data_IF_869233720106
#
_entry.id   IF_869233720106
#
_cell.length_a   1.000
_cell.length_b   1.000
_cell.length_c   1.000
_cell.angle_alpha   90.00
_cell.angle_beta   90.00
_cell.angle_gamma   90.00
#
_symmetry.space_group_name_H-M   'P 1'
#
loop_
_entity.id
_entity.type
_entity.pdbx_description
1 polymer ?
#
# COMPACT_ATOMS: atom_id res chain seq x y z
N UNK A 1 2.30 -12.96 -18.84
CA UNK A 1 2.18 -13.60 -17.63
C UNK A 1 1.03 -14.87 -17.65
N UNK A 2 1.37 -16.13 -17.21
CA UNK A 2 0.37 -17.27 -16.84
C UNK A 2 -0.74 -17.20 -15.72
N UNK A 3 -1.84 -17.26 -15.95
CA UNK A 3 -2.97 -17.36 -14.39
C UNK A 3 -3.52 -18.80 -15.23
N UNK A 4 -3.18 -20.04 -14.78
CA UNK A 4 -3.75 -21.14 -15.23
C UNK A 4 -5.30 -21.15 -14.14
N UNK A 5 -6.48 -21.63 -14.95
CA UNK A 5 -7.79 -21.64 -13.61
C UNK A 5 -7.88 -23.07 -12.77
N UNK A 6 -7.06 -23.87 -13.58
CA UNK A 6 -6.94 -25.29 -12.60
C UNK A 6 -5.93 -26.60 -13.35
N UNK A 7 -5.23 -27.18 -12.48
CA UNK A 7 -4.21 -27.70 -12.99
C UNK A 7 -4.64 -29.39 -13.49
N UNK A 8 -5.00 -30.01 -13.86
CA UNK A 8 -5.43 -31.34 -14.67
C UNK A 8 -4.10 -32.44 -14.04
N UNK A 9 -4.42 -33.61 -13.69
CA UNK A 9 -3.96 -34.60 -12.92
C UNK A 9 -2.74 -35.38 -13.92
N UNK A 10 -2.38 -34.60 -14.81
CA UNK A 10 -1.03 -35.29 -15.97
C UNK A 10 -0.44 -33.30 -16.44
N UNK A 11 -0.78 -32.66 -15.11
CA UNK A 11 0.28 -31.00 -14.81
C UNK A 11 -0.28 -30.49 -15.57
N UNK A 12 -1.49 -30.53 -16.87
CA UNK A 12 -1.16 -29.11 -17.86
C UNK A 12 -2.63 -28.46 -17.28
N UNK A 13 -2.57 -27.15 -17.81
CA UNK A 13 -3.69 -26.67 -17.05
C UNK A 13 -4.66 -26.10 -18.70
N UNK A 14 -5.70 -27.19 -18.69
CA UNK A 14 -6.80 -26.73 -19.78
C UNK A 14 -7.04 -25.40 -19.82
N UNK A 15 -7.38 -24.42 -19.03
CA UNK A 15 -7.93 -23.06 -19.18
C UNK A 15 -6.95 -22.38 -18.46
N UNK A 16 -6.71 -20.73 -18.91
CA UNK A 16 -6.16 -19.63 -19.04
C UNK A 16 -7.77 -18.75 -18.10
N UNK A 17 -7.02 -17.96 -16.81
CA UNK A 17 -8.18 -17.02 -16.80
C UNK A 17 -7.97 -15.94 -17.96
N UNK A 18 -9.62 -15.81 -18.25
CA UNK A 18 -9.91 -14.68 -19.61
C UNK A 18 -10.55 -13.28 -18.64
N UNK A 19 -10.16 -11.80 -18.97
CA UNK A 19 -10.90 -11.02 -18.38
C UNK A 19 -11.22 -11.40 -16.62
N UNK A 20 -9.82 -11.34 -16.49
CA UNK A 20 -9.72 -11.28 -15.01
C UNK A 20 -9.03 -10.16 -14.46
N UNK A 21 -9.76 -9.11 -13.44
CA UNK A 21 -9.39 -8.03 -13.08
C UNK A 21 -9.03 -7.81 -11.68
N UNK A 22 -7.87 -7.45 -11.52
CA UNK A 22 -7.10 -7.62 -10.35
C UNK A 22 -6.18 -6.32 -9.64
N UNK A 23 -6.49 -5.96 -8.63
CA UNK A 23 -6.05 -4.85 -7.84
C UNK A 23 -4.90 -5.53 -6.91
N UNK A 24 -3.78 -4.01 -6.85
CA UNK A 24 -2.21 -4.70 -6.55
C UNK A 24 -1.19 -3.67 -6.83
N UNK A 25 -0.20 -3.85 -5.57
CA UNK A 25 0.73 -2.83 -5.30
C UNK A 25 1.91 -3.19 -6.11
N UNK A 26 2.63 -2.55 -7.05
CA UNK A 26 3.96 -2.38 -7.83
C UNK A 26 5.36 -2.58 -7.00
N UNK A 27 5.76 -3.39 -5.93
CA UNK A 27 7.09 -3.38 -4.82
C UNK A 27 8.01 -3.80 -5.46
N UNK A 28 9.13 -3.19 -5.23
CA UNK A 28 10.70 -3.53 -5.53
C UNK A 28 11.42 -4.20 -4.23
N UNK A 29 11.65 -5.21 -4.13
CA UNK A 29 12.35 -6.37 -3.33
C UNK A 29 13.76 -6.41 -2.90
N UNK A 30 14.60 -5.37 -2.18
CA UNK A 30 15.91 -5.56 -2.12
C UNK A 30 16.53 -6.71 -1.29
N UNK A 31 16.70 -7.86 -1.86
CA UNK A 31 17.03 -8.92 -1.04
C UNK A 31 18.64 -8.68 -0.39
N UNK A 32 18.05 -9.01 0.99
CA UNK A 32 19.46 -8.77 2.28
C UNK A 32 20.33 -9.40 1.91
N UNK A 33 20.66 -10.33 1.04
CA UNK A 33 22.02 -11.30 1.51
C UNK A 33 22.98 -10.92 -0.11
N UNK A 34 21.44 -10.63 -1.12
CA UNK A 34 22.67 -10.32 -2.73
C UNK A 34 22.49 -8.78 -3.24
N UNK A 35 21.69 -7.90 -2.35
CA UNK A 35 21.28 -6.56 -3.08
C UNK A 35 20.68 -6.64 -4.45
N UNK A 36 20.07 -7.41 -4.54
CA UNK A 36 19.47 -7.67 -6.12
C UNK A 36 18.13 -7.28 -5.36
N UNK A 37 17.75 -6.50 -6.55
CA UNK A 37 16.29 -6.14 -6.69
C UNK A 37 15.12 -6.74 -7.36
N UNK A 38 14.34 -7.39 -7.16
CA UNK A 38 13.25 -8.29 -7.70
C UNK A 38 11.88 -7.43 -7.60
N UNK A 39 11.55 -7.18 -8.53
CA UNK A 39 10.20 -6.88 -8.69
C UNK A 39 8.85 -7.81 -8.72
N UNK A 40 7.67 -7.42 -7.26
CA UNK A 40 6.85 -8.18 -7.63
C UNK A 40 5.62 -7.33 -7.52
N UNK A 41 4.33 -7.89 -7.72
CA UNK A 41 3.03 -7.46 -7.91
C UNK A 41 2.34 -8.43 -6.36
N UNK A 42 2.11 -7.43 -5.64
CA UNK A 42 1.23 -7.86 -4.79
C UNK A 42 -0.37 -7.21 -4.85
N UNK A 43 -1.17 -8.15 -5.24
CA UNK A 43 -2.28 -8.54 -5.31
C UNK A 43 -3.35 -7.97 -3.87
N UNK A 44 -4.18 -7.43 -3.64
CA UNK A 44 -4.79 -7.22 -2.77
C UNK A 44 -6.29 -7.47 -2.63
N UNK A 45 -6.70 -7.27 -4.21
CA UNK A 45 -8.32 -7.37 -4.00
C UNK A 45 -8.74 -7.89 -5.84
N UNK A 46 -9.79 -8.29 -5.65
CA UNK A 46 -10.48 -8.79 -7.39
C UNK A 46 -11.54 -8.24 -8.13
N UNK A 47 -11.30 -8.10 -8.71
CA UNK A 47 -12.88 -7.12 -9.38
C UNK A 47 -13.74 -7.64 -10.31
N UNK A 48 -12.69 -8.58 -11.35
CA UNK A 48 -13.55 -9.45 -11.80
C UNK A 48 -13.02 -10.58 -12.17
N UNK A 49 -13.61 -11.82 -12.34
CA UNK A 49 -12.70 -13.21 -12.63
C UNK A 49 -13.19 -13.84 -13.64
N UNK A 50 -12.68 -14.35 -14.88
CA UNK A 50 -13.60 -14.86 -16.47
C UNK A 50 -14.65 -14.11 -16.97
N UNK A 51 -14.38 -12.54 -16.68
CA UNK A 51 -15.38 -12.03 -17.84
C UNK A 51 -16.37 -11.31 -16.06
N UNK A 52 -16.68 -12.22 -15.46
CA UNK A 52 -17.79 -12.14 -14.17
C UNK A 52 -17.42 -11.06 -12.94
N UNK A 53 -18.07 -10.05 -12.71
CA UNK A 53 -18.08 -8.76 -11.88
C UNK A 53 -18.01 -9.55 -10.82
N UNK A 54 -17.41 -9.41 -10.19
CA UNK A 54 -17.38 -9.37 -8.39
C UNK A 54 -17.31 -8.26 -7.28
N UNK A 55 -17.39 -7.40 -7.59
CA UNK A 55 -17.29 -6.14 -6.83
C UNK A 55 -18.53 -5.78 -5.77
N UNK A 56 -19.80 -6.62 -6.04
CA UNK A 56 -20.74 -6.56 -5.45
C UNK A 56 -20.55 -7.18 -3.92
N UNK A 57 -19.80 -8.31 -3.65
CA UNK A 57 -19.16 -9.59 -3.08
C UNK A 57 -18.29 -8.91 -1.83
N UNK A 58 -18.50 -9.54 -0.89
CA UNK A 58 -17.86 -9.05 0.47
C UNK A 58 -16.53 -9.04 0.36
N UNK A 59 -15.25 -7.92 0.87
CA UNK A 59 -13.87 -7.78 0.64
C UNK A 59 -13.27 -9.50 1.17
N UNK A 60 -13.49 -9.81 1.64
CA UNK A 60 -13.20 -11.28 2.66
C UNK A 60 -13.72 -12.63 1.42
N UNK A 61 -14.76 -12.57 0.73
CA UNK A 61 -14.98 -13.35 -0.01
C UNK A 61 -14.10 -13.13 -1.52
N UNK A 62 -13.77 -11.86 -1.71
CA UNK A 62 -12.90 -11.47 -2.76
C UNK A 62 -11.67 -11.83 -2.88
N UNK A 63 -11.14 -11.43 -1.65
CA UNK A 63 -10.13 -11.62 -1.03
C UNK A 63 -9.59 -13.20 -0.88
N UNK A 64 -10.71 -14.52 -0.36
CA UNK A 64 -10.58 -15.65 -0.41
C UNK A 64 -10.21 -16.43 -1.84
N UNK A 65 -10.71 -15.55 -3.01
CA UNK A 65 -11.15 -15.79 -4.15
C UNK A 65 -9.67 -15.75 -4.78
N UNK A 66 -8.50 -14.65 -4.64
CA UNK A 66 -7.70 -14.42 -5.26
C UNK A 66 -6.43 -15.92 -5.28
N UNK A 67 -6.68 -16.79 -3.93
CA UNK A 67 -6.21 -18.39 -4.26
C UNK A 67 -6.61 -19.10 -5.46
N UNK A 68 -7.84 -19.03 -5.80
CA UNK A 68 -8.16 -19.83 -6.69
C UNK A 68 -7.40 -19.22 -7.76
N UNK A 69 -7.08 -17.62 -7.83
CA UNK A 69 -6.52 -17.74 -9.18
C UNK A 69 -4.13 -17.48 -8.97
N UNK A 70 -4.22 -17.62 -7.98
CA UNK A 70 -2.81 -17.55 -7.41
C UNK A 70 -2.38 -18.90 -7.17
N UNK A 71 -3.21 -20.06 -6.79
CA UNK A 71 -2.53 -21.29 -6.61
C UNK A 71 -2.10 -22.32 -7.24
N UNK A 72 -3.28 -22.02 -8.68
CA UNK A 72 -2.76 -22.91 -9.67
C UNK A 72 -1.59 -22.46 -10.49
N UNK A 73 -1.47 -20.99 -10.39
CA UNK A 73 -0.07 -20.41 -10.89
C UNK A 73 1.08 -21.14 -10.13
N UNK A 74 0.68 -21.12 -8.75
CA UNK A 74 2.52 -21.47 -8.04
C UNK A 74 2.54 -23.10 -8.31
N UNK A 75 1.30 -24.03 -7.93
CA UNK A 75 1.39 -25.56 -8.07
C UNK A 75 2.23 -25.82 -9.69
N UNK A 76 1.69 -24.87 -10.86
CA UNK A 76 2.53 -25.13 -12.27
C UNK A 76 3.29 -25.24 -12.29
N UNK A 77 4.21 -24.20 -11.60
CA UNK A 77 5.48 -23.86 -11.32
C UNK A 77 6.59 -24.52 -10.44
N UNK A 78 5.40 -25.27 -8.90
CA UNK A 78 6.42 -25.90 -8.29
C UNK A 78 6.63 -27.15 -8.36
N UNK A 79 5.86 -27.43 -9.20
CA UNK A 79 4.92 -29.15 -9.36
C UNK A 79 5.48 -29.86 -11.05
N UNK A 80 5.49 -28.91 -11.84
CA UNK A 80 5.71 -29.34 -12.92
C UNK A 80 7.14 -29.78 -13.32
N UNK A 81 7.63 -31.19 -13.29
CA UNK A 81 8.98 -31.38 -14.13
C UNK A 81 9.32 -31.02 -15.29
N UNK A 82 8.27 -30.49 -16.61
CA UNK A 82 8.42 -30.31 -17.36
C UNK A 82 7.55 -28.59 -17.83
N UNK A 83 7.44 -27.78 -17.37
CA UNK A 83 6.71 -26.20 -17.22
C UNK A 83 6.71 -25.93 -19.12
N UNK A 84 5.55 -26.43 -19.32
CA UNK A 84 6.09 -25.62 -20.86
C UNK A 84 5.90 -24.07 -21.16
N UNK A 85 5.60 -23.76 -19.83
CA UNK A 85 5.87 -21.93 -19.44
C UNK A 85 6.86 -21.88 -18.31
N UNK A 86 7.92 -20.58 -19.22
CA UNK A 86 8.90 -20.62 -18.48
C UNK A 86 8.72 -19.24 -17.39
N UNK A 87 8.57 -19.45 -15.92
CA UNK A 87 8.05 -18.50 -15.22
C UNK A 87 9.30 -17.64 -14.58
N UNK A 88 10.51 -17.94 -14.79
CA UNK A 88 11.53 -17.24 -14.93
C UNK A 88 12.04 -16.49 -15.52
N UNK A 89 11.16 -16.36 -16.79
CA UNK A 89 11.33 -15.29 -17.64
C UNK A 89 10.29 -14.37 -17.26
N UNK A 90 9.49 -14.12 -16.75
CA UNK A 90 8.62 -13.12 -16.08
C UNK A 90 9.14 -11.72 -15.65
N UNK A 91 8.60 -11.07 -16.03
CA UNK A 91 8.84 -9.68 -15.76
C UNK A 91 9.01 -9.06 -14.20
N UNK A 92 7.93 -9.56 -13.90
CA UNK A 92 8.03 -9.64 -12.18
C UNK A 92 7.24 -10.48 -11.45
N UNK A 93 7.27 -11.28 -10.26
CA UNK A 93 6.90 -12.25 -9.77
C UNK A 93 5.51 -11.71 -9.29
N UNK A 94 4.53 -12.81 -9.26
CA UNK A 94 2.81 -12.49 -8.55
C UNK A 94 2.75 -13.11 -6.94
N UNK A 95 2.68 -12.06 -5.62
CA UNK A 95 1.86 -12.70 -4.85
C UNK A 95 0.75 -11.90 -4.46
N UNK A 96 -0.04 -12.64 -3.56
CA UNK A 96 -1.21 -12.40 -2.61
C UNK A 96 -0.57 -11.56 -1.51
N UNK A 97 -1.02 -10.26 -1.44
CA UNK A 97 -0.80 -9.77 -0.12
C UNK A 97 -1.84 -9.65 1.33
N UNK A 98 -1.43 -10.60 2.09
CA UNK A 98 -1.70 -11.05 3.51
C UNK A 98 -2.42 -10.02 4.32
N UNK A 99 -3.81 -10.12 4.46
CA UNK A 99 -4.51 -9.31 5.41
C UNK A 99 -4.65 -9.99 6.86
N UNK A 100 -4.31 -9.15 8.15
CA UNK A 100 -4.67 -9.57 9.41
C UNK A 100 -6.08 -8.96 10.21
N UNK A 101 -6.04 -9.71 11.34
CA UNK A 101 -6.80 -9.16 12.17
C UNK A 101 -6.54 -7.66 12.55
N UNK A 102 -7.02 -7.00 13.74
CA UNK A 102 -6.71 -6.06 13.83
C UNK A 102 -5.91 -5.90 15.36
N UNK A 103 -6.08 -7.31 16.12
CA UNK A 103 -5.88 -7.53 17.52
C UNK A 103 -4.03 -7.91 16.72
N UNK A 104 -3.61 -7.98 15.75
CA UNK A 104 -2.25 -8.47 15.23
C UNK A 104 -1.36 -7.18 14.79
N UNK A 105 -1.89 -5.52 15.38
CA UNK A 105 -1.52 -4.34 14.53
C UNK A 105 -0.18 -4.47 15.25
N UNK A 106 -0.40 -4.77 16.42
CA UNK A 106 0.75 -4.10 17.52
C UNK A 106 2.51 -5.29 16.92
N UNK A 107 1.72 -6.73 16.57
CA UNK A 107 2.61 -7.08 16.00
C UNK A 107 3.50 -6.87 14.66
N UNK A 108 2.13 -6.59 13.68
CA UNK A 108 2.77 -5.61 12.45
C UNK A 108 3.63 -4.87 12.21
N UNK A 109 3.58 -3.94 13.51
CA UNK A 109 4.47 -2.57 13.24
C UNK A 109 5.41 -2.86 14.25
N UNK A 110 5.43 -3.89 15.30
CA UNK A 110 6.98 -4.07 15.63
C UNK A 110 7.61 -4.92 15.41
N UNK A 111 7.20 -5.96 14.67
CA UNK A 111 7.92 -7.28 14.44
C UNK A 111 8.00 -7.40 12.58
N UNK A 112 6.95 -7.67 12.08
CA UNK A 112 6.94 -7.40 10.73
C UNK A 112 7.39 -6.61 9.48
N UNK A 113 6.24 -5.25 9.18
CA UNK A 113 7.63 -3.90 9.07
C UNK A 113 8.48 -3.96 8.81
N UNK A 114 9.33 -3.85 10.10
CA UNK A 114 10.89 -3.77 9.97
C UNK A 114 11.51 -4.78 9.36
N UNK A 115 10.93 -6.25 9.39
CA UNK A 115 11.68 -7.15 8.21
C UNK A 115 11.28 -7.35 6.96
N UNK A 116 10.38 -6.53 6.42
CA UNK A 116 10.13 -6.16 5.14
C UNK A 116 11.49 -6.07 4.05
N UNK A 117 11.46 -6.41 2.77
CA UNK A 117 12.36 -6.30 2.06
C UNK A 117 12.48 -4.80 1.11
N UNK A 118 11.14 -4.04 1.54
CA UNK A 118 10.45 -3.29 0.89
C UNK A 118 9.91 -1.96 1.67
N UNK A 119 9.85 -0.57 1.43
CA UNK A 119 9.36 0.29 2.23
C UNK A 119 8.04 0.47 2.48
N UNK A 120 7.59 0.46 3.67
CA UNK A 120 6.42 0.27 4.05
C UNK A 120 5.86 1.87 5.15
N UNK A 121 5.34 2.96 4.41
CA UNK A 121 4.81 3.83 4.96
C UNK A 121 3.68 4.17 5.97
N UNK A 122 3.13 2.57 6.44
CA UNK A 122 2.41 2.56 7.37
C UNK A 122 0.99 1.77 7.61
N UNK A 123 -0.61 1.53 7.33
CA UNK A 123 -1.47 0.93 7.45
C UNK A 123 -2.71 0.90 6.62
N UNK A 124 -3.22 0.08 5.93
CA UNK A 124 -4.32 0.32 5.40
C UNK A 124 -5.64 -0.75 5.92
N UNK A 125 -6.37 0.14 6.40
CA UNK A 125 -7.57 -1.12 6.88
C UNK A 125 -8.88 -0.75 6.09
N UNK A 126 -9.14 -2.01 6.20
CA UNK A 126 -9.87 -3.04 4.69
C UNK A 126 -11.49 -3.33 5.38
N UNK A 127 -12.75 -2.64 5.61
CA UNK A 127 -13.78 -3.59 5.85
C UNK A 127 -14.14 -4.50 5.11
N UNK A 128 -14.05 -5.93 6.64
CA UNK A 128 -14.37 -7.01 6.17
C UNK A 128 -15.31 -7.69 5.02
N UNK A 129 -16.39 -6.93 5.38
CA UNK A 129 -17.52 -7.42 5.09
C UNK A 129 -18.47 -5.91 3.53
N UNK A 130 -17.32 -5.29 3.29
CA UNK A 130 -17.29 -4.09 2.72
C UNK A 130 -17.36 -4.63 0.71
N UNK A 131 -18.33 -4.10 -0.29
CA UNK A 131 -18.14 -4.25 -1.88
C UNK A 131 -16.90 -3.12 -1.96
N UNK A 132 -16.81 -3.52 -2.84
CA UNK A 132 -15.48 -3.12 -3.76
C UNK A 132 -16.01 -1.73 -4.54
N UNK A 133 -15.67 -0.75 -3.93
CA UNK A 133 -16.15 0.63 -4.26
C UNK A 133 -15.06 1.50 -5.16
N UNK A 134 -15.22 1.58 -6.87
CA UNK A 134 -14.82 2.09 -7.33
C UNK A 134 -14.58 3.69 -7.22
N UNK A 135 -13.18 3.92 -7.15
CA UNK A 135 -12.95 5.41 -6.99
C UNK A 135 -12.73 5.81 -5.58
N UNK A 136 -13.34 6.80 -5.23
CA UNK A 136 -12.73 6.90 -3.59
C UNK A 136 -13.86 6.61 -2.68
N UNK A 137 -13.25 5.12 -1.72
CA UNK A 137 -13.93 4.85 -0.61
C UNK A 137 -13.91 5.59 0.82
N UNK A 138 -15.06 6.14 1.53
CA UNK A 138 -14.60 6.18 2.96
C UNK A 138 -14.48 5.29 3.92
N UNK A 139 -14.81 3.80 3.69
CA UNK A 139 -14.28 3.19 4.75
C UNK A 139 -13.22 2.49 4.60
N UNK A 140 -12.34 2.83 3.31
CA UNK A 140 -10.80 2.45 3.05
C UNK A 140 -9.79 3.11 3.73
N UNK A 141 -9.68 2.85 5.38
CA UNK A 141 -8.41 4.23 5.67
C UNK A 141 -7.17 3.41 5.49
N UNK A 142 -6.55 4.71 5.16
CA UNK A 142 -5.17 5.15 5.39
C UNK A 142 -4.30 5.09 6.35
N UNK A 143 -3.50 4.89 7.19
CA UNK A 143 -2.91 5.26 8.55
C UNK A 143 -1.43 5.24 8.07
N UNK A 144 -0.54 6.59 8.16
CA UNK A 144 0.58 6.93 7.67
C UNK A 144 1.21 7.51 8.93
N UNK A 145 2.61 7.11 9.25
CA UNK A 145 3.64 7.51 10.00
C UNK A 145 3.83 9.26 9.72
N UNK A 146 3.45 9.97 10.62
CA UNK A 146 3.22 11.59 10.77
C UNK A 146 4.62 12.24 9.87
N UNK A 147 5.89 11.79 9.96
CA UNK A 147 7.17 12.07 9.39
C UNK A 147 7.41 11.11 8.38
N UNK A 148 6.28 10.52 7.49
CA UNK A 148 6.41 10.17 6.20
C UNK A 148 5.10 10.61 5.49
N UNK A 149 3.95 11.77 6.46
CA UNK A 149 3.73 12.52 5.40
C UNK A 149 4.00 13.73 4.29
N UNK A 150 3.79 13.86 3.67
CA UNK A 150 4.66 14.60 2.52
C UNK A 150 4.15 15.48 1.73
N UNK A 151 4.29 16.80 1.32
CA UNK A 151 3.71 17.67 -0.03
C UNK A 151 4.68 17.95 -1.00
N UNK A 152 3.98 17.35 -2.00
CA UNK A 152 5.05 18.36 -3.54
C UNK A 152 4.93 19.46 -3.92
N UNK A 153 5.73 20.53 -3.74
CA UNK A 153 5.77 21.70 -3.96
C UNK A 153 6.50 22.03 -5.18
N UNK A 154 6.28 23.43 -6.14
CA UNK A 154 7.14 23.68 -6.60
C UNK A 154 7.97 25.10 -5.99
N UNK A 155 9.25 24.78 -5.84
CA UNK A 155 10.08 25.92 -5.08
C UNK A 155 10.60 26.73 -5.85
N UNK A 156 10.91 28.10 -5.88
CA UNK A 156 11.07 29.02 -6.35
C UNK A 156 11.60 29.94 -5.20
N UNK A 157 13.45 30.64 -5.93
CA UNK A 157 13.88 31.55 -5.26
C UNK A 157 13.95 32.72 -5.73
N UNK A 158 13.65 33.96 -4.86
CA UNK A 158 13.70 35.09 -5.67
C UNK A 158 15.32 35.95 -4.90
N UNK A 159 15.82 37.05 -5.72
CA UNK A 159 16.40 37.45 -5.31
C UNK A 159 15.84 38.21 -4.08
N UNK A 160 17.07 37.95 -3.00
CA UNK A 160 16.95 37.93 -1.39
C UNK A 160 16.80 36.82 -0.92
N UNK A 161 16.77 35.93 -1.11
CA UNK A 161 16.62 34.67 -0.54
C UNK A 161 15.18 34.17 -0.46
N UNK A 162 14.58 34.51 -0.70
CA UNK A 162 12.58 34.66 -0.39
C UNK A 162 12.24 33.28 -1.74
N UNK A 163 12.36 32.47 -0.42
CA UNK A 163 11.91 31.11 -0.83
C UNK A 163 10.03 31.30 -1.01
N UNK A 164 9.75 30.63 -2.13
CA UNK A 164 8.78 30.86 -2.37
C UNK A 164 7.76 29.41 -2.60
N UNK A 165 6.85 28.74 -1.90
CA UNK A 165 6.31 27.51 -2.16
C UNK A 165 5.15 27.48 -3.08
N UNK A 166 5.06 26.94 -3.94
CA UNK A 166 3.73 26.85 -5.16
C UNK A 166 3.06 25.41 -4.95
N UNK A 167 1.50 25.24 -4.99
CA UNK A 167 0.90 24.22 -5.10
C UNK A 167 -0.09 25.12 -6.18
N UNK A 168 -0.64 23.85 -6.71
CA UNK A 168 -2.15 24.10 -8.05
C UNK A 168 -3.06 24.36 -7.74
N UNK A 169 -3.88 24.96 -7.47
CA UNK A 169 -5.39 25.26 -8.05
C UNK A 169 -6.16 25.68 -8.81
N UNK A 170 -7.36 24.69 -9.35
CA UNK A 170 -7.98 24.82 -10.47
C UNK A 170 -7.25 25.53 -11.56
N UNK A 171 -6.01 24.79 -11.83
CA UNK A 171 -4.71 25.35 -13.05
C UNK A 171 -4.25 26.47 -12.66
N UNK A 172 -3.88 26.98 -11.69
CA UNK A 172 -3.01 28.27 -11.57
C UNK A 172 -1.78 27.45 -10.37
N UNK A 173 -0.81 28.58 -10.84
CA UNK A 173 0.04 28.75 -9.65
C UNK A 173 -0.51 29.42 -8.27
N UNK A 174 -0.84 28.63 -7.21
CA UNK A 174 -1.15 29.37 -5.80
C UNK A 174 0.46 29.50 -5.14
N UNK A 175 0.58 30.58 -4.75
CA UNK A 175 1.70 30.86 -3.38
C UNK A 175 1.41 30.51 -1.99
N UNK A 176 2.11 29.38 -1.09
CA UNK A 176 1.67 29.34 -0.18
C UNK A 176 2.68 30.13 0.87
N UNK A 177 1.70 31.24 1.44
CA UNK A 177 2.52 32.48 2.66
C UNK A 177 3.14 31.73 3.90
N UNK A 178 4.06 32.42 4.26
CA UNK A 178 4.36 31.64 5.82
C UNK A 178 4.94 30.90 6.05
N UNK A 179 5.61 30.07 4.70
CA UNK A 179 6.45 28.36 5.00
C UNK A 179 7.78 28.51 4.78
N UNK A 180 8.45 28.15 5.05
CA UNK A 180 10.03 28.09 4.37
C UNK A 180 10.49 26.55 4.48
N UNK A 181 11.40 26.34 3.62
CA UNK A 181 12.22 24.60 3.59
C UNK A 181 12.84 24.60 4.32
N UNK A 182 13.41 23.99 4.86
CA UNK A 182 15.05 23.34 5.22
C UNK A 182 15.13 22.48 4.45
N UNK A 183 16.49 22.82 4.26
CA UNK A 183 17.68 22.27 3.28
C UNK A 183 18.48 21.35 3.48
N UNK A 184 18.89 21.69 5.33
CA UNK A 184 19.86 20.83 5.77
C UNK A 184 21.15 20.69 5.46
N UNK A 185 21.95 22.08 5.09
CA UNK A 185 23.17 21.91 4.24
C UNK A 185 23.27 22.40 3.20
N UNK A 186 22.16 22.10 2.27
CA UNK A 186 22.50 22.18 1.27
C UNK A 186 21.40 23.71 0.66
N UNK A 187 22.21 24.42 -0.48
CA UNK A 187 22.14 25.44 -1.16
C UNK A 187 20.66 25.34 -1.85
N UNK A 188 19.52 26.15 -1.20
CA UNK A 188 18.72 26.12 -1.96
C UNK A 188 18.28 26.53 -3.16
N UNK A 189 18.95 27.48 -3.62
CA UNK A 189 19.04 27.96 -4.87
C UNK A 189 19.04 26.66 -6.05
N UNK A 190 19.84 25.87 -5.75
CA UNK A 190 19.66 24.75 -6.78
C UNK A 190 18.91 23.87 -6.60
N UNK A 191 17.77 24.23 -6.28
CA UNK A 191 16.45 24.04 -6.33
C UNK A 191 15.02 24.49 -6.60
N UNK A 192 15.79 25.77 -7.21
CA UNK A 192 14.72 26.70 -7.62
C UNK A 192 14.17 26.12 -9.17
N UNK A 193 12.75 26.55 -9.26
CA UNK A 193 12.15 25.88 -10.28
C UNK A 193 12.01 24.14 -10.57
N UNK A 194 12.34 23.75 -9.26
CA UNK A 194 11.78 22.17 -9.13
C UNK A 194 10.74 21.67 -8.55
N UNK A 195 10.11 21.05 -8.31
CA UNK A 195 9.47 20.29 -7.63
C UNK A 195 10.19 19.42 -6.68
N UNK A 196 9.40 20.00 -5.79
CA UNK A 196 10.52 19.05 -4.55
C UNK A 196 9.64 18.48 -3.14
N UNK A 197 9.84 17.02 -3.00
CA UNK A 197 9.21 16.54 -1.95
C UNK A 197 9.39 16.98 -0.95
N UNK A 198 8.13 17.28 0.53
CA UNK A 198 8.60 18.09 1.68
C UNK A 198 8.13 17.04 2.62
N UNK A 199 8.78 17.17 4.13
CA UNK A 199 7.62 16.85 5.03
C UNK A 199 7.57 17.87 5.96
N UNK A 200 6.33 18.03 7.04
CA UNK A 200 6.40 18.99 7.92
C UNK A 200 6.84 18.53 9.17
N UNK A 201 7.95 19.35 9.69
CA UNK A 201 8.62 19.50 10.82
C UNK A 201 7.76 20.32 12.16
N UNK A 202 6.54 19.55 12.77
CA UNK A 202 5.89 20.24 14.35
C UNK A 202 6.89 21.18 14.90
N UNK A 203 8.18 20.80 14.98
CA UNK A 203 9.25 21.32 16.62
C UNK A 203 9.53 22.57 16.10
N UNK A 204 9.87 22.75 14.21
CA UNK A 204 10.38 23.57 13.71
C UNK A 204 9.56 24.43 13.33
N UNK A 205 8.04 24.00 12.76
CA UNK A 205 6.88 24.61 12.41
C UNK A 205 7.86 24.78 10.93
N UNK A 206 8.25 23.84 10.50
CA UNK A 206 9.43 24.66 8.93
C UNK A 206 8.64 22.82 8.06
N UNK A 207 8.84 23.29 6.48
CA UNK A 207 8.72 22.36 5.79
C UNK A 207 10.81 21.40 5.78
N UNK A 208 11.17 20.16 5.40
CA UNK A 208 11.94 19.26 5.56
C UNK A 208 12.30 19.36 3.89
N UNK A 209 13.16 19.33 3.33
CA UNK A 209 13.21 18.67 1.78
C UNK A 209 13.48 17.11 2.03
N UNK A 210 12.80 16.40 1.18
CA UNK A 210 13.58 15.18 0.90
C UNK A 210 13.89 14.89 -0.36
N UNK A 211 13.62 15.42 -1.24
CA UNK A 211 13.97 14.79 -2.91
C UNK A 211 13.67 15.85 -3.54
N UNK A 212 14.33 15.84 -4.85
CA UNK A 212 13.80 15.91 -5.85
C UNK A 212 12.21 15.42 -6.81
N UNK A 213 11.89 15.71 -7.35
CA UNK A 213 10.48 15.20 -8.06
C UNK A 213 10.50 15.27 -9.59
N UNK A 214 11.49 14.63 -10.32
CA UNK A 214 11.91 14.34 -11.28
C UNK A 214 10.57 13.81 -12.31
N UNK A 215 9.96 13.06 -11.98
CA UNK A 215 8.72 11.74 -11.96
C UNK A 215 7.51 13.00 -12.26
N UNK A 216 7.23 14.33 -11.71
CA UNK A 216 6.30 15.04 -11.44
C UNK A 216 6.43 16.29 -12.58
N UNK A 217 5.56 16.96 -13.39
CA UNK A 217 5.66 17.97 -13.83
C UNK A 217 4.48 19.11 -13.38
N UNK A 218 3.89 18.53 -12.38
CA UNK A 218 3.08 19.46 -11.52
C UNK A 218 2.92 19.42 -9.73
N UNK A 219 3.56 20.48 -9.33
CA UNK A 219 3.24 19.85 -7.78
C UNK A 219 2.10 19.73 -7.30
N UNK A 220 1.50 19.34 -6.05
CA UNK A 220 0.21 19.04 -5.42
C UNK A 220 -1.13 19.99 -5.78
N UNK A 221 -1.99 19.85 -5.50
CA UNK A 221 -3.30 20.16 -5.78
C UNK A 221 -3.67 21.13 -4.31
N UNK A 222 -3.82 22.11 -3.87
CA UNK A 222 -3.89 22.67 -2.46
C UNK A 222 -4.78 21.71 -1.82
N UNK A 223 -6.08 20.93 -2.71
CA UNK A 223 -6.56 20.40 -1.41
C UNK A 223 -6.21 19.03 -1.17
N UNK A 224 -4.99 18.52 -1.59
CA UNK A 224 -4.01 17.51 -1.45
C UNK A 224 -3.62 17.94 -0.51
N UNK A 225 -2.71 19.54 0.00
CA UNK A 225 -1.93 19.99 1.03
C UNK A 225 -2.68 20.32 1.96
N UNK A 226 -4.31 20.36 1.71
CA UNK A 226 -5.45 20.46 2.87
C UNK A 226 -5.41 19.51 3.66
N UNK A 227 -5.68 18.36 3.08
CA UNK A 227 -5.96 16.90 3.34
C UNK A 227 -4.70 16.65 4.21
N UNK A 228 -3.23 16.89 3.52
CA UNK A 228 -1.92 15.98 4.03
C UNK A 228 -1.49 17.17 6.01
N UNK A 229 -2.16 18.50 5.72
CA UNK A 229 -2.08 19.16 6.32
C UNK A 229 -2.89 18.89 7.86
N UNK A 230 -4.60 18.20 7.49
CA UNK A 230 -5.11 18.19 8.41
C UNK A 230 -4.78 16.81 9.37
N UNK A 231 -3.81 15.72 8.61
CA UNK A 231 -3.34 14.86 8.77
C UNK A 231 -1.95 14.84 10.13
N UNK A 232 -1.40 15.70 9.59
CA UNK A 232 -0.44 16.18 10.30
C UNK A 232 -0.97 16.65 12.13
N UNK A 233 -1.61 17.58 11.73
CA UNK A 233 -2.82 18.47 12.73
C UNK A 233 -2.91 17.24 13.29
N UNK A 234 -4.07 16.13 13.24
CA UNK A 234 -4.77 15.24 13.51
C UNK A 234 -4.00 14.34 14.15
N UNK A 235 -2.90 14.06 13.81
CA UNK A 235 -1.41 13.60 15.07
C UNK A 235 -2.08 12.40 15.52
N UNK A 236 -2.26 11.50 14.60
CA UNK A 236 -2.88 9.88 15.00
C UNK A 236 -1.30 9.53 14.95
N UNK A 237 -0.72 9.46 16.39
CA UNK A 237 0.58 8.58 16.55
C UNK A 237 0.44 7.11 16.84
N UNK A 238 1.59 6.33 16.94
CA UNK A 238 1.21 5.19 16.64
C UNK A 238 0.54 4.42 18.00
N UNK A 239 0.82 5.02 18.87
CA UNK A 239 0.75 4.84 20.66
C UNK A 239 -1.21 4.86 20.69
N UNK A 240 -1.35 6.37 20.05
CA UNK A 240 -2.62 6.29 19.76
C UNK A 240 -3.29 5.28 19.26
N UNK A 241 -3.04 5.18 17.91
CA UNK A 241 -3.82 3.78 16.92
C UNK A 241 -4.06 2.56 17.78
N UNK A 242 -3.22 2.41 18.39
CA UNK A 242 -3.16 1.17 19.48
C UNK A 242 -3.82 0.83 20.37
N UNK A 243 -3.70 2.14 21.28
CA UNK A 243 -4.82 2.23 22.45
C UNK A 243 -6.21 2.31 21.54
N UNK A 244 -6.82 2.76 20.50
CA UNK A 244 -7.79 2.85 19.63
C UNK A 244 -8.54 1.65 19.38
N UNK A 245 -7.12 1.03 18.73
CA UNK A 245 -7.29 -0.68 18.08
C UNK A 245 -7.89 -1.43 19.81
N UNK A 246 -7.42 -1.19 20.51
CA UNK A 246 -7.19 -2.11 21.94
C UNK A 246 -8.74 -1.55 22.40
N UNK A 247 -9.19 -1.15 22.19
CA UNK A 247 -10.64 -0.50 22.75
C UNK A 247 -11.73 -1.13 21.77
N UNK A 248 -11.43 -1.12 20.47
CA UNK A 248 -12.46 -1.65 19.47
C UNK A 248 -12.65 -2.82 19.45
N UNK A 249 -11.33 -3.57 19.26
CA UNK A 249 -11.48 -5.35 19.61
C UNK A 249 -12.19 -5.99 20.91
N UNK A 250 -12.63 -5.11 21.73
CA UNK A 250 -12.85 -5.63 23.04
C UNK A 250 -14.77 -5.67 22.53
N UNK A 251 -15.12 -4.07 21.41
CA UNK A 251 -16.51 -4.07 21.23
C UNK A 251 -17.31 -5.35 21.02
N UNK A 252 -18.56 -5.81 21.64
CA UNK A 252 -19.32 -7.05 20.90
C UNK A 252 -18.95 -7.48 19.94
N UNK A 253 -19.25 -6.67 19.10
CA UNK A 253 -19.52 -6.80 17.15
C UNK A 253 -17.77 -7.55 16.55
N UNK A 254 -16.89 -7.30 17.18
CA UNK A 254 -15.19 -7.37 16.79
C UNK A 254 -15.53 -8.73 17.56
N UNK A 255 -15.55 -8.57 19.47
CA UNK A 255 -14.92 -9.95 20.24
C UNK A 255 -15.43 -11.62 19.51
N UNK A 256 -16.71 -11.04 19.61
CA UNK A 256 -17.47 -12.22 18.65
C UNK A 256 -17.01 -12.84 17.31
N UNK A 257 -16.34 -12.12 16.61
CA UNK A 257 -15.60 -12.81 15.36
C UNK A 257 -14.46 -13.05 15.50
N UNK A 258 -13.36 -12.48 16.29
CA UNK A 258 -12.48 -13.00 17.10
C UNK A 258 -12.29 -14.15 17.18
N UNK A 259 -13.64 -14.57 18.51
CA UNK A 259 -13.74 -15.67 19.05
C UNK A 259 -13.95 -16.65 17.71
N UNK A 260 -14.93 -16.46 16.60
CA UNK A 260 -15.21 -17.58 15.85
C UNK A 260 -13.72 -18.10 14.99
N UNK A 261 -13.21 -17.01 14.94
CA UNK A 261 -12.09 -17.47 13.96
C UNK A 261 -10.31 -17.96 14.58
N UNK A 262 -10.29 -17.30 16.12
CA UNK A 262 -10.01 -18.23 16.31
C UNK A 262 -9.93 -19.86 17.04
N UNK A 263 -11.33 -19.91 17.09
CA UNK A 263 -11.52 -21.54 17.01
C UNK A 263 -11.72 -21.66 15.90
N UNK A 264 -11.79 -20.80 14.36
CA UNK A 264 -11.45 -22.09 13.04
C UNK A 264 -10.21 -22.09 13.07
N UNK A 265 -9.31 -21.17 13.20
CA UNK A 265 -7.14 -21.06 13.27
C UNK A 265 -6.74 -22.57 14.22
N UNK A 266 -7.63 -22.87 15.72
CA UNK A 266 -7.09 -24.16 16.24
C UNK A 266 -7.54 -25.49 15.30
N UNK A 267 -8.76 -25.19 14.77
CA UNK A 267 -8.92 -26.64 13.93
C UNK A 267 -8.22 -26.76 12.97
N UNK A 268 -7.74 -25.45 12.01
CA UNK A 268 -6.76 -25.44 11.40
C UNK A 268 -5.58 -26.41 11.01
N UNK A 269 -5.52 -25.95 12.53
CA UNK A 269 -3.57 -26.31 13.10
C UNK A 269 -4.05 -27.68 13.43
N UNK A 270 -5.42 -28.49 13.95
CA UNK A 270 -5.36 -29.71 14.40
C UNK A 270 -5.57 -30.63 13.20
N UNK A 271 -6.33 -30.14 12.27
CA UNK A 271 -6.03 -30.60 10.58
C UNK A 271 -4.95 -30.68 10.07
N UNK A 272 -3.88 -29.86 9.94
CA UNK A 272 -2.65 -29.82 9.40
C UNK A 272 -1.64 -30.96 10.24
N UNK A 273 -1.71 -31.11 11.68
CA UNK A 273 -1.32 -32.04 12.37
C UNK A 273 -1.54 -33.56 12.13
N UNK A 274 -2.88 -34.40 11.64
CA UNK A 274 -2.91 -35.83 10.72
C UNK A 274 -2.74 -35.57 9.57
#
# INVERSE_FOLDING_TARGET
MRFPCRITKDGMAEKTHHFTLLDGEMIIDTLPDSKKQERRYLIYDLMAINGVSVIERPFYERWKMLEKVIEPRNQERFQSRNPYYRYDMEPFRVRRKDFWLLSTVTKLLSEFIPKLSHDADGLIFQGWDDPYIPRTHEGLLKWKYAELNSVDFLFEVIDNDCQLLLLYERGKRKLLEGYRVAFEGLDPLHYSGKIIECSWDSDRQEWIFKRIRTDKSTPNDFNTYRKVMRSIRDNITEDVLLNEINEIICLPLYADRIRIDSKAHIHTNMARRR
#
